data_IF_113230269623
#
_entry.id   IF_113230269623
#
_cell.length_a   1.000
_cell.length_b   1.000
_cell.length_c   1.000
_cell.angle_alpha   90.00
_cell.angle_beta   90.00
_cell.angle_gamma   90.00
#
_symmetry.space_group_name_H-M   'P 1'
#
loop_
_entity.id
_entity.type
_entity.pdbx_description
1 polymer ?
#
# COMPACT_ATOMS: atom_id res chain seq x y z
N UNK A 1 11.95 3.41 19.12
CA UNK A 1 11.32 4.95 18.94
C UNK A 1 10.92 5.12 19.76
N UNK A 2 10.83 5.03 21.61
CA UNK A 2 10.59 5.98 22.73
C UNK A 2 12.01 6.59 22.92
N UNK A 3 13.27 5.41 22.94
CA UNK A 3 14.34 5.53 23.29
C UNK A 3 14.98 6.86 22.67
N UNK A 4 14.60 6.76 21.67
CA UNK A 4 15.38 7.59 20.21
C UNK A 4 14.56 9.62 20.45
N UNK A 5 13.87 9.17 21.92
CA UNK A 5 12.83 11.08 21.74
C UNK A 5 12.27 10.93 20.56
N UNK A 6 11.78 10.23 19.58
CA UNK A 6 10.62 9.93 18.46
C UNK A 6 9.17 10.48 18.30
N UNK A 7 9.14 10.10 19.40
CA UNK A 7 7.06 9.73 20.36
C UNK A 7 7.15 11.02 20.93
N UNK A 8 5.71 11.44 20.38
CA UNK A 8 4.92 12.36 21.43
C UNK A 8 3.72 12.13 21.27
N UNK A 9 2.92 13.03 21.86
CA UNK A 9 1.06 12.65 22.08
C UNK A 9 0.97 13.73 21.05
N UNK A 10 -0.49 13.13 20.65
CA UNK A 10 -1.08 14.33 19.64
C UNK A 10 -2.78 14.01 20.28
N UNK A 11 -3.23 15.13 20.22
CA UNK A 11 -4.61 15.51 20.53
C UNK A 11 -5.13 16.17 19.53
N UNK A 12 -4.89 16.32 18.30
CA UNK A 12 -5.59 17.08 17.25
C UNK A 12 -6.56 15.82 16.32
N UNK A 13 -7.89 16.50 16.23
CA UNK A 13 -8.97 15.60 15.42
C UNK A 13 -8.23 15.12 13.81
N UNK A 14 -9.07 14.42 13.48
CA UNK A 14 -8.94 14.38 11.62
C UNK A 14 -9.06 15.63 11.07
N UNK A 15 -10.23 16.16 11.49
CA UNK A 15 -10.87 17.44 10.58
C UNK A 15 -9.86 18.49 11.03
N UNK A 16 -8.89 18.49 11.92
CA UNK A 16 -7.38 19.84 11.89
C UNK A 16 -6.36 19.61 10.94
N UNK A 17 -6.13 18.25 11.05
CA UNK A 17 -4.91 17.80 9.96
C UNK A 17 -5.37 17.69 8.54
N UNK A 18 -6.77 17.17 8.14
CA UNK A 18 -7.14 16.62 6.60
C UNK A 18 -6.32 17.53 5.75
N UNK A 19 -5.83 17.21 4.57
CA UNK A 19 -5.42 17.86 3.42
C UNK A 19 -4.20 18.28 3.62
N UNK A 20 -2.92 18.50 4.82
CA UNK A 20 -1.81 19.11 4.56
C UNK A 20 -1.36 18.21 5.76
N UNK A 21 0.27 18.66 4.95
CA UNK A 21 1.39 17.75 6.13
C UNK A 21 1.15 18.21 7.87
N UNK A 22 1.30 17.33 8.16
CA UNK A 22 1.03 17.54 9.40
C UNK A 22 2.43 18.45 10.40
N UNK A 23 2.37 19.91 10.84
CA UNK A 23 3.12 20.78 11.39
C UNK A 23 3.68 20.71 12.58
N UNK A 24 3.78 19.27 13.46
CA UNK A 24 3.87 19.33 15.13
C UNK A 24 3.26 19.97 15.65
N UNK A 25 1.72 20.59 15.52
CA UNK A 25 1.21 21.63 16.55
C UNK A 25 1.17 20.82 18.01
N UNK A 26 1.58 19.69 17.96
CA UNK A 26 1.49 18.73 19.75
C UNK A 26 3.33 18.62 19.97
N UNK A 27 3.82 19.09 19.34
CA UNK A 27 5.46 18.64 19.43
C UNK A 27 6.05 18.67 20.73
N UNK A 28 5.42 19.77 21.24
CA UNK A 28 5.86 19.87 22.46
C UNK A 28 4.80 19.97 23.82
N UNK A 29 4.07 18.79 23.24
CA UNK A 29 2.92 19.07 24.45
C UNK A 29 3.05 17.64 24.96
N UNK A 30 2.98 17.65 27.03
CA UNK A 30 3.18 16.80 27.53
C UNK A 30 2.24 15.72 27.36
N UNK A 31 1.82 14.54 27.76
CA UNK A 31 1.05 13.81 28.22
C UNK A 31 0.12 14.32 29.46
N UNK A 32 -1.27 14.24 28.87
CA UNK A 32 -1.88 15.06 30.12
C UNK A 32 -2.47 13.48 30.30
N UNK A 33 -2.49 13.16 31.38
CA UNK A 33 -2.62 12.21 32.55
C UNK A 33 -4.99 12.20 32.55
N UNK A 34 -5.08 10.56 31.81
CA UNK A 34 -6.70 10.58 31.76
C UNK A 34 -7.06 10.88 30.18
N UNK A 35 -6.47 11.37 29.47
CA UNK A 35 -6.78 12.00 28.34
C UNK A 35 -6.67 11.30 27.07
N UNK A 36 -7.75 10.60 26.63
CA UNK A 36 -7.30 9.72 24.95
C UNK A 36 -6.28 10.63 23.94
N UNK A 37 -5.35 10.40 23.43
CA UNK A 37 -4.65 10.78 22.64
C UNK A 37 -4.26 9.81 21.92
N UNK A 38 -3.54 10.39 20.42
CA UNK A 38 -2.90 9.44 19.86
C UNK A 38 -1.26 9.65 19.78
N UNK A 39 -0.44 8.66 19.51
CA UNK A 39 0.98 9.03 19.61
C UNK A 39 1.69 9.39 18.07
N UNK A 40 2.14 10.36 17.90
CA UNK A 40 2.32 10.47 16.65
C UNK A 40 4.30 9.93 16.25
N UNK A 41 5.20 9.46 15.60
CA UNK A 41 6.77 9.65 15.21
C UNK A 41 6.76 10.75 14.05
N UNK A 42 8.19 11.91 14.98
CA UNK A 42 8.30 12.74 14.75
C UNK A 42 9.12 12.32 13.06
N UNK A 43 9.40 13.08 12.05
CA UNK A 43 9.74 13.22 10.88
C UNK A 43 11.20 14.00 10.68
N UNK A 44 11.96 13.18 10.17
CA UNK A 44 13.66 14.04 10.15
C UNK A 44 13.06 14.91 8.31
N UNK A 45 14.35 15.97 8.72
CA UNK A 45 14.75 16.45 7.19
C UNK A 45 15.25 15.21 6.47
N UNK A 46 15.32 15.52 4.95
CA UNK A 46 15.36 14.49 3.90
C UNK A 46 14.65 13.57 3.45
N UNK A 47 14.84 13.08 2.49
CA UNK A 47 14.03 12.26 1.11
C UNK A 47 14.40 10.88 1.75
N UNK A 48 13.16 9.88 1.61
CA UNK A 48 13.14 8.58 1.52
C UNK A 48 13.24 7.80 0.26
N UNK A 49 14.05 7.44 -0.48
CA UNK A 49 14.28 6.94 -1.63
C UNK A 49 13.93 5.37 -1.77
N UNK A 50 13.49 5.17 -2.88
CA UNK A 50 13.41 3.30 -3.29
C UNK A 50 13.71 3.51 -4.29
N UNK A 51 14.04 1.71 -4.63
CA UNK A 51 13.43 1.65 -6.15
C UNK A 51 12.64 0.38 -6.46
N UNK A 52 11.54 0.63 -6.48
CA UNK A 52 10.21 -0.22 -6.83
C UNK A 52 10.46 -0.98 -8.04
N UNK A 53 10.52 -2.52 -7.70
CA UNK A 53 10.73 -3.03 -8.82
C UNK A 53 9.71 -3.38 -9.94
N UNK A 54 8.41 -2.48 -10.30
CA UNK A 54 7.51 -2.28 -11.03
C UNK A 54 7.66 -0.83 -11.43
N UNK A 55 7.51 0.17 -10.19
CA UNK A 55 6.86 1.90 -10.93
C UNK A 55 8.40 2.32 -10.87
N UNK A 56 9.59 1.56 -10.42
CA UNK A 56 10.64 2.38 -10.57
C UNK A 56 11.40 3.03 -9.71
N UNK A 57 12.45 4.02 -9.70
CA UNK A 57 12.68 4.82 -8.31
C UNK A 57 11.60 5.77 -8.00
N UNK A 58 11.16 5.88 -6.62
CA UNK A 58 10.69 7.00 -5.80
C UNK A 58 10.92 7.30 -4.89
N UNK A 59 10.72 8.51 -4.74
CA UNK A 59 11.12 9.26 -3.61
C UNK A 59 10.04 10.56 -2.98
N UNK A 60 10.10 10.70 -1.55
CA UNK A 60 9.58 11.64 -0.83
C UNK A 60 10.13 12.15 0.29
N UNK A 61 9.78 13.32 0.46
CA UNK A 61 10.17 14.22 1.70
C UNK A 61 9.29 14.24 2.97
N UNK A 62 9.41 12.64 3.77
CA UNK A 62 8.55 12.53 4.65
C UNK A 62 8.20 14.33 5.43
N UNK A 63 9.10 15.05 5.63
CA UNK A 63 8.81 16.01 6.82
C UNK A 63 7.58 17.08 5.93
N UNK A 64 7.71 17.68 4.63
CA UNK A 64 7.45 18.24 4.10
C UNK A 64 5.76 17.69 3.27
N UNK A 65 5.91 16.59 2.77
CA UNK A 65 5.12 15.77 1.93
C UNK A 65 4.02 15.15 2.93
N UNK A 66 4.09 14.65 4.29
CA UNK A 66 3.35 14.17 5.19
C UNK A 66 3.42 14.57 6.31
N UNK A 67 4.48 15.19 7.07
CA UNK A 67 4.59 15.68 8.23
C UNK A 67 4.89 14.25 9.14
N UNK A 68 5.10 14.32 10.72
CA UNK A 68 4.39 13.71 11.77
C UNK A 68 3.61 12.68 11.60
N UNK A 69 3.25 11.41 11.81
CA UNK A 69 2.29 11.11 11.28
C UNK A 69 2.07 9.68 12.66
N UNK A 70 0.73 9.18 12.68
CA UNK A 70 -0.09 8.43 13.74
C UNK A 70 0.82 6.88 13.41
N UNK A 71 1.70 6.76 14.50
CA UNK A 71 2.09 5.60 15.17
C UNK A 71 0.88 4.58 16.15
N UNK A 72 0.56 5.07 17.20
CA UNK A 72 -0.26 4.88 17.48
C UNK A 72 -1.75 5.71 17.72
N UNK A 73 -3.00 4.69 17.76
CA UNK A 73 -4.27 5.94 17.60
C UNK A 73 -4.54 5.96 19.19
N UNK A 74 -5.51 7.20 19.26
CA UNK A 74 -6.09 7.11 20.21
C UNK A 74 -6.83 6.37 21.09
N UNK A 75 -7.75 4.68 20.33
CA UNK A 75 -8.43 3.91 20.94
C UNK A 75 -6.94 2.89 21.42
N UNK A 76 -5.75 3.15 21.37
CA UNK A 76 -4.88 2.22 21.77
C UNK A 76 -4.24 1.15 20.73
N UNK A 77 -4.49 1.13 19.91
CA UNK A 77 -4.17 0.51 18.23
C UNK A 77 -2.76 0.81 17.70
N UNK A 78 -2.39 0.17 17.57
CA UNK A 78 -1.20 0.30 16.41
C UNK A 78 -1.63 0.90 15.22
N UNK A 79 -0.72 2.03 14.45
CA UNK A 79 -1.40 2.41 12.80
C UNK A 79 -0.67 1.48 12.22
N UNK A 80 -1.25 1.55 10.95
CA UNK A 80 -1.26 0.67 10.13
C UNK A 80 0.56 0.46 9.46
N UNK A 81 1.04 1.38 9.42
CA UNK A 81 2.16 1.68 8.80
C UNK A 81 3.22 1.14 10.24
N UNK A 82 3.29 1.51 11.24
CA UNK A 82 3.92 0.60 11.89
C UNK A 82 3.68 -1.11 12.25
N UNK A 83 2.47 -1.64 11.98
CA UNK A 83 2.31 -2.32 12.84
C UNK A 83 2.37 -3.36 11.25
N UNK A 84 2.80 -3.26 10.34
CA UNK A 84 3.04 -4.06 8.95
C UNK A 84 4.79 -4.02 9.05
N UNK A 85 5.14 -3.08 9.09
CA UNK A 85 6.50 -2.67 9.51
C UNK A 85 7.57 -3.83 10.27
N UNK A 86 6.61 -3.91 11.06
CA UNK A 86 7.45 -4.92 12.79
C UNK A 86 6.82 -6.46 12.49
N UNK A 87 5.75 -6.62 11.95
CA UNK A 87 5.36 -7.51 11.76
C UNK A 87 6.22 -8.81 10.09
N UNK A 88 5.98 -7.77 9.50
CA UNK A 88 7.05 -8.11 8.12
C UNK A 88 8.48 -8.71 8.00
N UNK A 89 8.76 -7.77 9.25
CA UNK A 89 9.90 -8.04 9.59
C UNK A 89 10.39 -9.30 10.94
N UNK A 90 9.56 -9.25 11.66
CA UNK A 90 9.29 -10.66 12.24
C UNK A 90 9.08 -11.84 11.77
N UNK A 91 8.32 -12.08 10.45
CA UNK A 91 7.70 -13.12 9.82
C UNK A 91 9.00 -13.10 8.51
N UNK A 92 9.90 -12.51 8.46
CA UNK A 92 11.22 -12.53 7.52
C UNK A 92 10.79 -12.25 6.39
N UNK A 93 9.57 -11.26 6.09
CA UNK A 93 9.31 -11.34 5.15
C UNK A 93 10.27 -9.97 3.82
N UNK A 94 10.87 -10.61 2.63
CA UNK A 94 11.88 -10.18 1.61
C UNK A 94 11.45 -9.21 0.79
N UNK A 95 9.89 -9.77 0.24
CA UNK A 95 9.44 -8.99 -0.97
C UNK A 95 8.26 -8.66 -0.41
N UNK A 96 7.82 -7.48 -0.97
CA UNK A 96 6.13 -7.13 -1.19
C UNK A 96 5.47 -6.43 -2.22
N UNK A 97 5.02 -7.46 -2.64
CA UNK A 97 3.88 -7.56 -3.66
C UNK A 97 2.36 -6.44 -3.15
N UNK A 98 2.44 -5.43 -3.55
CA UNK A 98 0.79 -4.85 -3.36
C UNK A 98 0.32 -4.16 -4.59
N UNK A 99 -0.96 -3.78 -4.52
CA UNK A 99 -1.34 -2.11 -5.62
C UNK A 99 -0.45 -0.89 -5.32
N UNK A 100 -0.23 -0.34 -6.30
CA UNK A 100 0.00 0.89 -6.04
C UNK A 100 -0.52 1.84 -5.72
N UNK A 101 -1.69 1.99 -5.12
CA UNK A 101 -2.27 2.95 -4.71
C UNK A 101 -1.62 2.89 -3.12
N UNK A 102 -0.82 1.84 -2.66
CA UNK A 102 0.24 2.39 -1.42
C UNK A 102 1.13 1.84 -1.79
N UNK A 103 1.95 2.83 -2.75
CA UNK A 103 3.27 3.55 -2.81
C UNK A 103 3.72 4.13 -2.24
N UNK A 104 2.71 5.64 -2.52
CA UNK A 104 3.35 6.51 -1.16
C UNK A 104 3.11 6.49 0.42
N UNK A 105 2.63 5.14 0.43
CA UNK A 105 2.99 4.40 1.96
C UNK A 105 4.27 4.12 2.25
N UNK A 106 4.69 3.79 1.20
CA UNK A 106 5.97 2.72 1.44
C UNK A 106 7.09 4.14 2.03
N UNK A 107 7.23 4.91 1.71
CA UNK A 107 8.36 5.92 2.22
C UNK A 107 8.51 5.82 4.14
N UNK A 108 7.18 6.18 4.40
CA UNK A 108 7.22 5.55 5.63
C UNK A 108 7.13 4.51 6.30
N UNK A 109 6.60 3.47 6.14
CA UNK A 109 7.14 2.31 5.97
C UNK A 109 8.44 2.15 6.63
N UNK A 110 9.45 2.38 5.39
CA UNK A 110 10.98 2.50 5.34
C UNK A 110 11.73 3.40 6.34
N UNK A 111 11.19 4.42 6.72
CA UNK A 111 11.42 5.77 7.81
C UNK A 111 11.17 4.82 8.90
N UNK A 112 9.80 3.93 9.16
CA UNK A 112 9.79 3.27 10.95
C UNK A 112 11.13 1.76 10.91
N UNK A 113 11.25 1.29 9.71
CA UNK A 113 12.44 0.30 9.61
C UNK A 113 13.57 0.80 10.19
N UNK A 114 13.92 2.02 9.25
CA UNK A 114 15.50 2.44 9.54
C UNK A 114 15.28 2.59 11.15
N UNK A 115 14.70 3.56 11.65
CA UNK A 115 14.38 4.01 13.03
C UNK A 115 14.21 2.90 13.98
N UNK A 116 13.94 1.52 12.91
CA UNK A 116 13.69 0.90 14.24
C UNK A 116 14.88 -0.34 14.17
N UNK A 117 15.82 -0.10 12.78
CA UNK A 117 16.74 -0.91 12.85
C UNK A 117 16.63 -2.50 12.46
N UNK A 118 15.19 -2.50 11.25
CA UNK A 118 14.64 -3.74 10.80
C UNK A 118 15.18 -3.48 9.01
N UNK A 119 15.27 -4.94 8.90
CA UNK A 119 15.35 -4.79 6.77
C UNK A 119 14.39 -4.41 6.15
N UNK A 120 14.71 -3.65 5.37
CA UNK A 120 13.82 -2.94 4.34
C UNK A 120 13.27 -4.04 3.18
N UNK A 121 12.55 -4.46 3.03
CA UNK A 121 12.13 -5.83 1.91
C UNK A 121 12.18 -4.80 0.56
N UNK A 122 12.45 -6.01 -0.48
CA UNK A 122 12.02 -5.36 -1.66
C UNK A 122 10.50 -4.91 -1.65
N UNK A 123 9.84 -4.09 -2.92
CA UNK A 123 8.78 -3.28 -2.90
C UNK A 123 8.34 -3.78 -4.36
N UNK A 124 7.50 -4.10 -5.01
CA UNK A 124 6.39 -4.15 -6.31
C UNK A 124 4.96 -4.06 -6.13
N UNK A 125 4.65 -2.46 -6.57
CA UNK A 125 3.38 -1.87 -6.77
C UNK A 125 3.12 -2.48 -8.14
N UNK A 126 2.16 -3.28 -8.09
CA UNK A 126 1.08 -3.69 -9.30
C UNK A 126 0.26 -2.59 -9.19
N UNK A 127 0.21 -2.26 -10.97
CA UNK A 127 -1.05 -1.34 -10.95
C UNK A 127 -2.72 -1.56 -10.43
N UNK A 128 -3.13 -0.64 -10.14
CA UNK A 128 -4.65 -1.13 -9.68
C UNK A 128 -5.50 -1.02 -10.79
N UNK A 129 -6.74 -1.26 -10.51
CA UNK A 129 -7.63 -1.89 -11.79
C UNK A 129 -8.72 -0.87 -11.39
N UNK A 130 -8.80 -0.04 -12.11
CA UNK A 130 -9.83 1.03 -11.92
C UNK A 130 -10.98 1.01 -12.72
N UNK A 131 -12.27 1.77 -12.82
CA UNK A 131 -13.14 2.46 -13.56
C UNK A 131 -12.69 3.26 -15.12
N UNK A 132 -13.07 3.86 -15.80
CA UNK A 132 -12.71 4.90 -16.76
C UNK A 132 -12.84 6.02 -16.15
N UNK A 133 -13.56 6.23 -14.89
CA UNK A 133 -13.74 7.31 -14.36
C UNK A 133 -12.47 7.40 -12.89
N UNK A 134 -10.89 6.24 -13.01
CA UNK A 134 -10.16 6.51 -12.00
C UNK A 134 -11.03 6.36 -10.90
N UNK A 135 -11.99 5.66 -10.89
CA UNK A 135 -12.29 4.87 -9.43
C UNK A 135 -11.75 3.57 -9.13
N UNK A 136 -11.20 3.61 -7.99
CA UNK A 136 -10.89 2.00 -7.70
C UNK A 136 -12.07 0.99 -8.16
N UNK A 137 -12.09 0.09 -8.33
CA UNK A 137 -13.09 -1.36 -8.43
C UNK A 137 -13.20 -1.52 -7.23
N UNK A 138 -12.93 -2.33 -6.27
CA UNK A 138 -12.20 -2.47 -4.62
C UNK A 138 -13.00 -1.50 -3.89
N UNK A 139 -13.30 -0.31 -3.74
CA UNK A 139 -13.76 1.02 -3.08
C UNK A 139 -15.75 1.27 -3.35
N UNK A 140 -15.76 0.78 -4.52
CA UNK A 140 -17.21 1.39 -4.60
C UNK A 140 -18.05 0.30 -4.44
N UNK A 141 -19.12 0.76 -3.67
CA UNK A 141 -20.54 0.02 -2.89
C UNK A 141 -21.12 -0.86 -4.27
N UNK A 142 -20.54 -0.78 -5.92
CA UNK A 142 -20.98 -1.33 -6.67
C UNK A 142 -19.88 -2.37 -7.76
N UNK A 143 -19.28 -2.27 -7.27
CA UNK A 143 -18.17 -3.61 -7.39
C UNK A 143 -19.04 -4.63 -7.43
N UNK A 144 -19.36 -5.15 -8.12
CA UNK A 144 -20.12 -6.63 -8.87
C UNK A 144 -19.51 -7.73 -8.23
N UNK A 145 -19.93 -8.57 -7.30
CA UNK A 145 -18.92 -9.32 -7.03
C UNK A 145 -18.82 -10.35 -7.72
N UNK A 146 -17.33 -10.08 -8.27
CA UNK A 146 -16.93 -10.64 -9.75
C UNK A 146 -16.75 -11.85 -9.60
N UNK A 147 -16.70 -12.76 -8.55
CA UNK A 147 -16.94 -14.24 -8.37
C UNK A 147 -18.18 -15.05 -8.20
N UNK A 148 -19.10 -13.95 -8.63
CA UNK A 148 -20.59 -14.61 -8.66
C UNK A 148 -20.73 -14.19 -10.17
N UNK A 149 -20.41 -13.58 -11.30
CA UNK A 149 -20.72 -12.93 -12.45
C UNK A 149 -19.61 -14.00 -13.38
N UNK A 150 -18.71 -14.58 -13.29
CA UNK A 150 -17.92 -14.92 -13.99
C UNK A 150 -17.05 -16.17 -13.42
N UNK A 151 -16.36 -17.15 -14.48
CA UNK A 151 -15.61 -18.39 -13.77
C UNK A 151 -14.38 -18.32 -13.18
N UNK A 152 -14.21 -18.56 -11.97
CA UNK A 152 -12.68 -18.42 -11.35
C UNK A 152 -11.38 -18.58 -12.51
N UNK A 153 -11.34 -19.75 -13.79
CA UNK A 153 -10.64 -19.77 -14.75
C UNK A 153 -10.07 -18.35 -15.64
N UNK A 154 -11.87 -17.61 -15.91
CA UNK A 154 -11.45 -16.81 -16.80
C UNK A 154 -11.05 -15.39 -16.05
N UNK A 155 -11.49 -15.24 -14.72
CA UNK A 155 -10.84 -14.38 -13.83
C UNK A 155 -9.47 -13.88 -13.82
N UNK A 156 -9.15 -15.48 -13.53
CA UNK A 156 -7.24 -15.69 -13.65
C UNK A 156 -6.59 -15.30 -14.84
N UNK A 157 -7.29 -15.86 -16.23
CA UNK A 157 -6.78 -15.29 -17.34
C UNK A 157 -6.76 -13.84 -17.53
N UNK A 158 -8.12 -13.23 -17.17
CA UNK A 158 -8.09 -11.61 -16.95
C UNK A 158 -6.80 -10.69 -16.12
N UNK A 159 -6.59 -11.21 -14.91
CA UNK A 159 -5.90 -10.85 -14.41
C UNK A 159 -4.88 -10.99 -14.52
N UNK A 160 -4.30 -12.12 -15.39
CA UNK A 160 -2.81 -11.96 -16.07
C UNK A 160 -2.77 -11.42 -17.33
N UNK A 161 -3.33 -10.72 -18.07
CA UNK A 161 -3.64 -10.51 -19.25
C UNK A 161 -3.52 -8.80 -18.72
N UNK A 162 -4.08 -8.05 -18.04
CA UNK A 162 -4.37 -7.15 -17.25
C UNK A 162 -2.97 -6.85 -16.33
N UNK A 163 -2.14 -7.66 -15.56
CA UNK A 163 -0.88 -7.33 -15.70
C UNK A 163 0.35 -7.70 -16.48
N UNK A 164 -0.50 -7.70 -17.80
CA UNK A 164 0.73 -7.54 -19.14
C UNK A 164 1.29 -9.21 -19.55
N UNK A 165 1.04 -10.01 -18.68
CA UNK A 165 1.27 -11.23 -19.08
C UNK A 165 0.59 -11.54 -20.11
N UNK A 166 0.86 -12.75 -21.51
CA UNK A 166 0.30 -13.04 -22.38
C UNK A 166 -0.18 -14.59 -22.07
N UNK A 167 -1.33 -14.98 -21.59
CA UNK A 167 -1.49 -16.11 -21.49
C UNK A 167 -1.98 -16.82 -22.54
N UNK A 168 -1.53 -18.31 -22.29
CA UNK A 168 -1.99 -18.89 -24.30
C UNK A 168 -3.29 -19.31 -24.66
N UNK A 169 -3.82 -19.40 -25.87
CA UNK A 169 -5.09 -18.95 -26.05
C UNK A 169 -5.65 -20.61 -25.30
N UNK A 170 -4.83 -21.67 -25.43
CA UNK A 170 -5.16 -23.16 -24.86
C UNK A 170 -5.94 -23.15 -23.32
N UNK A 171 -5.24 -22.16 -22.52
CA UNK A 171 -5.64 -21.94 -21.41
C UNK A 171 -7.19 -21.54 -21.19
N UNK A 172 -7.99 -20.92 -22.30
CA UNK A 172 -9.32 -21.31 -21.71
C UNK A 172 -10.04 -22.73 -21.50
N UNK A 173 -9.40 -23.41 -22.00
CA UNK A 173 -9.81 -25.04 -21.63
C UNK A 173 -9.36 -25.28 -19.94
N UNK A 174 -8.40 -24.81 -19.68
CA UNK A 174 -7.63 -25.54 -18.57
C UNK A 174 -8.15 -25.35 -16.98
N UNK A 175 -7.96 -25.63 -16.23
CA UNK A 175 -8.46 -25.28 -14.62
C UNK A 175 -7.95 -24.60 -14.21
N UNK A 176 -7.94 -23.84 -12.94
CA UNK A 176 -7.58 -22.62 -11.74
C UNK A 176 -5.92 -23.38 -11.49
N UNK A 177 -5.71 -24.61 -11.57
CA UNK A 177 -4.22 -25.34 -11.23
C UNK A 177 -2.99 -25.25 -12.15
N UNK A 178 -3.86 -25.54 -13.41
CA UNK A 178 -3.05 -25.46 -14.93
C UNK A 178 -2.88 -23.91 -14.97
N UNK A 179 -3.51 -23.24 -14.88
CA UNK A 179 -3.49 -21.72 -14.89
C UNK A 179 -2.41 -20.85 -14.05
N UNK A 180 -2.59 -21.46 -12.81
CA UNK A 180 -1.18 -20.98 -11.79
C UNK A 180 0.06 -21.58 -12.17
N UNK A 181 -0.12 -22.98 -12.33
CA UNK A 181 1.11 -23.57 -13.13
C UNK A 181 1.78 -22.84 -14.09
N UNK A 182 0.64 -22.32 -15.59
CA UNK A 182 1.47 -21.91 -15.93
C UNK A 182 2.18 -19.84 -16.03
N UNK A 183 1.01 -19.49 -15.18
CA UNK A 183 1.71 -18.58 -14.83
C UNK A 183 3.33 -18.40 -14.08
N UNK A 184 3.24 -19.34 -13.03
CA UNK A 184 4.31 -19.52 -11.75
C UNK A 184 5.59 -19.80 -13.46
N UNK A 185 5.38 -20.21 -14.52
CA UNK A 185 6.15 -20.69 -15.36
C UNK A 185 7.04 -20.20 -16.44
N UNK A 186 6.22 -18.84 -16.78
CA UNK A 186 5.93 -18.23 -17.88
C UNK A 186 5.84 -16.70 -17.07
N UNK A 187 5.94 -16.07 -15.66
CA UNK A 187 5.67 -14.72 -15.23
C UNK A 187 6.92 -14.12 -15.93
N UNK A 188 6.89 -12.76 -16.28
CA UNK A 188 7.88 -11.86 -16.69
C UNK A 188 7.39 -10.48 -15.97
N UNK A 189 8.06 -10.44 -14.83
CA UNK A 189 7.79 -8.86 -13.88
C UNK A 189 8.14 -7.73 -15.07
N UNK A 190 8.87 -7.69 -16.12
CA UNK A 190 9.37 -6.51 -17.06
C UNK A 190 7.87 -6.43 -17.90
N UNK A 191 7.26 -6.99 -18.12
CA UNK A 191 6.26 -7.09 -18.60
C UNK A 191 4.80 -6.30 -17.66
N UNK A 192 5.16 -6.54 -16.61
CA UNK A 192 4.07 -5.52 -15.96
C UNK A 192 4.20 -4.19 -16.29
N UNK A 193 2.64 -3.23 -16.30
CA UNK A 193 3.08 -2.22 -16.26
C UNK A 193 3.49 -0.90 -15.63
N UNK A 194 4.29 -0.27 -15.97
CA UNK A 194 4.31 0.56 -15.31
C UNK A 194 3.67 2.14 -14.94
N UNK A 195 2.59 1.77 -14.69
CA UNK A 195 1.62 2.60 -14.60
C UNK A 195 0.80 2.49 -12.62
N UNK A 196 0.36 3.81 -12.31
CA UNK A 196 -0.49 3.24 -11.12
C UNK A 196 -1.85 2.59 -11.28
N UNK A 197 -2.44 2.76 -12.33
CA UNK A 197 -3.51 2.35 -12.68
C UNK A 197 -3.85 2.07 -13.69
N UNK A 198 -4.80 0.71 -14.19
CA UNK A 198 -4.85 0.10 -15.49
C UNK A 198 -6.92 0.26 -15.19
N UNK A 199 -7.03 0.65 -16.81
CA UNK A 199 -8.90 0.41 -16.87
C UNK A 199 -8.85 -1.45 -17.11
N UNK A 200 -9.91 -1.70 -15.91
CA UNK A 200 -10.16 -2.93 -15.85
C UNK A 200 -11.75 -3.26 -17.03
N UNK A 201 -11.70 -4.35 -17.68
CA UNK A 201 -12.39 -4.77 -18.50
C UNK A 201 -14.15 -4.13 -17.80
N UNK A 202 -14.74 -3.66 -18.73
CA UNK A 202 -16.37 -3.18 -18.45
C UNK A 202 -17.09 -3.79 -17.75
N UNK A 203 -17.04 -5.57 -18.05
CA UNK A 203 -17.66 -6.33 -17.39
C UNK A 203 -17.35 -6.47 -15.83
N UNK A 204 -16.33 -6.24 -15.24
CA UNK A 204 -16.32 -5.44 -13.69
C UNK A 204 -16.92 -4.86 -13.12
N UNK A 205 -16.99 -4.11 -13.28
CA UNK A 205 -17.84 -3.09 -12.66
C UNK A 205 -19.16 -1.80 -13.87
N UNK A 206 -20.30 -1.92 -13.10
CA UNK A 206 -21.40 -1.30 -13.63
C UNK A 206 -21.08 0.14 -14.05
N UNK A 207 -21.65 0.53 -14.83
CA UNK A 207 -21.56 1.67 -15.97
C UNK A 207 -22.44 2.74 -14.95
N UNK A 208 -22.22 3.80 -13.87
CA UNK A 208 -23.01 4.61 -13.20
C UNK A 208 -24.10 5.73 -14.44
#
# INVERSE_FOLDING_TARGET
>A
LDDKELLYPCYCSRKTVAGKPYSGTCLNRLAIKNTQHSIRVKTQAGSISFTDLIQGKFEQNLKNDVGDFIVKRADGLYAYHLAVAVDDAEQGVTHIVRGSDLLESTPRQIYLQQQLSLITPLYSHLPVATTHLSEKISKQCKALDVLSQEKPENILIHSLAHLGQQPDASLKKANNKEILQWAVSNWNLSQVPKTSEIIAPSQYYSSG
#
